data_IF_424964675853
#
_entry.id   IF_424964675853
#
_cell.length_a   1.000
_cell.length_b   1.000
_cell.length_c   1.000
_cell.angle_alpha   90.00
_cell.angle_beta   90.00
_cell.angle_gamma   90.00
#
_symmetry.space_group_name_H-M   'P 1'
#
loop_
_entity.id
_entity.type
_entity.pdbx_description
1 polymer ?
#
# COMPACT_ATOMS: atom_id res chain seq x y z
N UNK A 1 -7.78 -28.46 20.18
CA UNK A 1 -8.98 -27.58 19.64
C UNK A 1 -9.26 -26.32 20.42
N UNK A 2 -8.78 -25.37 20.84
CA UNK A 2 -8.68 -23.99 21.17
C UNK A 2 -7.47 -23.51 20.49
N UNK A 3 -6.69 -23.70 19.90
CA UNK A 3 -5.22 -23.74 18.31
C UNK A 3 -6.06 -23.05 17.61
N UNK A 4 -7.30 -24.08 17.03
CA UNK A 4 -8.11 -24.16 15.89
C UNK A 4 -9.22 -23.52 15.83
N UNK A 5 -9.60 -22.65 17.16
CA UNK A 5 -10.49 -21.70 16.91
C UNK A 5 -9.92 -20.55 16.88
N UNK A 6 -8.52 -20.75 17.34
CA UNK A 6 -7.87 -18.76 17.19
C UNK A 6 -7.61 -19.08 15.89
N UNK A 7 -7.18 -20.04 14.96
CA UNK A 7 -6.58 -19.27 13.82
C UNK A 7 -8.27 -19.06 12.59
N UNK A 8 -8.95 -19.76 13.08
CA UNK A 8 -10.28 -19.94 12.52
C UNK A 8 -10.86 -18.58 12.65
N UNK A 9 -10.66 -17.58 13.77
CA UNK A 9 -11.11 -16.23 14.21
C UNK A 9 -9.96 -15.38 13.51
N UNK A 10 -8.76 -15.54 13.45
CA UNK A 10 -7.86 -14.42 12.37
C UNK A 10 -7.89 -14.40 10.86
N UNK A 11 -8.72 -16.14 10.66
CA UNK A 11 -8.56 -15.88 9.04
C UNK A 11 -10.22 -15.27 8.73
N UNK A 12 -11.37 -15.16 9.59
CA UNK A 12 -12.61 -14.47 9.59
C UNK A 12 -12.15 -13.05 9.33
N UNK A 13 -10.97 -12.35 9.68
CA UNK A 13 -10.35 -10.68 9.23
C UNK A 13 -10.00 -10.70 8.11
N UNK A 14 -9.00 -11.36 7.64
CA UNK A 14 -8.11 -11.41 6.37
C UNK A 14 -8.97 -11.69 4.98
N UNK A 15 -8.71 -10.94 4.45
CA UNK A 15 -9.00 -10.83 2.80
C UNK A 15 -8.85 -12.25 2.30
N UNK A 16 -10.24 -12.40 1.49
CA UNK A 16 -9.45 -14.42 1.03
C UNK A 16 -8.75 -13.90 -0.39
N UNK A 17 -8.15 -14.66 -0.84
CA UNK A 17 -7.65 -14.90 -1.79
C UNK A 17 -7.90 -14.15 -3.23
N UNK A 18 -9.35 -14.24 -3.13
CA UNK A 18 -9.68 -13.62 -4.62
C UNK A 18 -9.64 -12.09 -4.32
N UNK A 19 -10.12 -11.44 -2.85
CA UNK A 19 -10.22 -9.89 -2.53
C UNK A 19 -8.66 -9.59 -2.20
N UNK A 20 -7.58 -10.63 -2.44
CA UNK A 20 -6.48 -10.45 -1.99
C UNK A 20 -5.84 -9.91 -3.60
N UNK A 21 -6.56 -10.72 -4.54
CA UNK A 21 -5.68 -10.19 -5.93
C UNK A 21 -6.48 -9.41 -6.61
N UNK A 22 -7.84 -8.91 -6.44
CA UNK A 22 -8.81 -7.75 -6.23
C UNK A 22 -7.45 -6.31 -5.64
N UNK A 23 -7.57 -6.53 -4.81
CA UNK A 23 -6.21 -5.50 -4.03
C UNK A 23 -5.20 -5.31 -4.47
N UNK A 24 -4.52 -6.34 -5.08
CA UNK A 24 -3.34 -6.32 -5.27
C UNK A 24 -3.57 -5.56 -6.82
N UNK A 25 -4.25 -5.62 -7.99
CA UNK A 25 -4.85 -4.78 -9.02
C UNK A 25 -4.71 -3.51 -9.19
N UNK A 26 -5.76 -3.76 -8.32
CA UNK A 26 -6.34 -1.86 -8.01
C UNK A 26 -5.51 -1.44 -7.49
N UNK A 27 -4.08 -1.35 -6.29
CA UNK A 27 -2.96 -1.12 -5.61
C UNK A 27 -1.61 -0.57 -6.78
N UNK A 28 -2.30 -1.89 -8.10
CA UNK A 28 -0.96 -1.53 -9.15
C UNK A 28 -1.35 -0.50 -9.86
N UNK A 29 -2.72 -1.11 -10.42
CA UNK A 29 -3.19 0.46 -11.35
C UNK A 29 -3.73 1.66 -10.82
N UNK A 30 -3.66 1.69 -9.57
CA UNK A 30 -4.10 3.20 -8.77
C UNK A 30 -2.31 3.60 -8.81
N UNK A 31 -1.85 3.26 -8.76
CA UNK A 31 0.09 3.52 -8.18
C UNK A 31 0.31 3.23 -9.85
N UNK A 32 0.30 2.73 -10.74
CA UNK A 32 0.64 3.03 -11.98
C UNK A 32 0.04 4.28 -12.64
N UNK A 33 -1.07 4.39 -12.57
CA UNK A 33 -1.47 5.98 -12.66
C UNK A 33 -0.80 7.18 -11.57
N UNK A 34 -1.30 7.25 -10.69
CA UNK A 34 -0.58 8.23 -9.67
C UNK A 34 0.75 8.37 -9.71
N UNK A 35 1.44 7.29 -9.76
CA UNK A 35 3.32 7.47 -9.70
C UNK A 35 3.60 8.48 -10.72
N UNK A 36 2.81 8.75 -12.24
CA UNK A 36 3.48 8.89 -13.02
C UNK A 36 2.55 10.26 -13.04
N UNK A 37 1.66 10.76 -12.45
CA UNK A 37 1.05 12.08 -12.44
C UNK A 37 1.66 12.67 -11.37
N UNK A 38 1.86 11.90 -10.14
CA UNK A 38 2.40 12.63 -9.16
C UNK A 38 4.10 12.88 -8.87
N UNK A 39 4.46 12.21 -9.10
CA UNK A 39 6.15 11.91 -9.50
C UNK A 39 6.82 12.93 -9.68
N UNK A 40 6.31 13.17 -11.22
CA UNK A 40 7.39 14.46 -11.68
C UNK A 40 6.75 15.62 -11.26
N UNK A 41 6.07 16.30 -10.44
CA UNK A 41 5.52 17.44 -9.49
C UNK A 41 6.16 16.90 -8.72
N UNK A 42 6.28 15.76 -8.17
CA UNK A 42 6.80 15.87 -6.47
C UNK A 42 8.46 16.17 -6.66
N UNK A 43 9.03 16.36 -7.47
CA UNK A 43 10.86 16.23 -7.94
C UNK A 43 10.77 17.72 -7.99
N UNK A 44 9.61 18.43 -8.41
CA UNK A 44 9.74 19.88 -8.93
C UNK A 44 9.67 20.82 -7.47
N UNK A 45 9.14 19.87 -6.53
CA UNK A 45 9.02 20.87 -5.09
C UNK A 45 9.45 20.66 -4.41
N UNK A 46 10.47 19.10 -4.63
CA UNK A 46 11.71 18.83 -3.67
C UNK A 46 12.95 19.43 -3.99
N UNK A 47 13.28 19.65 -5.33
CA UNK A 47 14.57 20.17 -5.92
C UNK A 47 14.51 21.15 -6.96
N UNK A 48 13.69 22.39 -6.71
CA UNK A 48 13.43 23.65 -7.31
C UNK A 48 14.76 23.87 -8.08
N UNK A 49 15.90 24.52 -7.53
CA UNK A 49 17.12 24.41 -8.35
C UNK A 49 17.48 23.59 -9.60
N UNK A 50 17.21 22.76 -9.54
CA UNK A 50 17.67 21.84 -10.42
C UNK A 50 16.40 21.69 -12.07
N UNK A 51 15.19 22.28 -11.34
CA UNK A 51 13.94 22.43 -12.11
C UNK A 51 13.97 23.93 -12.87
N UNK A 52 14.39 24.78 -12.00
CA UNK A 52 14.31 26.16 -12.62
C UNK A 52 15.47 26.71 -13.68
N UNK A 53 16.45 25.79 -13.35
CA UNK A 53 18.23 26.13 -14.12
C UNK A 53 17.69 25.68 -15.77
N UNK A 54 17.03 26.16 -16.32
CA UNK A 54 16.97 26.37 -18.10
C UNK A 54 16.15 24.44 -18.45
N UNK A 55 15.63 24.05 -17.20
CA UNK A 55 14.66 23.53 -18.59
C UNK A 55 13.23 23.72 -18.68
N UNK A 56 12.27 24.11 -19.74
CA UNK A 56 11.50 24.69 -20.38
C UNK A 56 10.48 23.53 -19.81
N UNK A 57 10.91 22.30 -19.45
CA UNK A 57 10.07 20.62 -19.22
C UNK A 57 9.16 20.59 -17.71
N UNK A 58 7.77 20.39 -17.98
CA UNK A 58 7.60 19.53 -16.87
C UNK A 58 8.65 18.50 -16.68
N UNK A 59 8.45 17.95 -15.14
CA UNK A 59 9.77 16.55 -14.82
C UNK A 59 9.67 15.39 -15.35
N UNK A 60 10.87 14.70 -15.05
CA UNK A 60 11.28 13.81 -16.00
C UNK A 60 10.44 12.81 -16.21
N UNK A 61 9.02 13.02 -17.52
CA UNK A 61 7.83 11.78 -18.20
C UNK A 61 8.77 10.70 -19.33
N UNK A 62 9.93 10.57 -19.07
CA UNK A 62 10.63 9.60 -19.70
C UNK A 62 9.95 8.04 -19.53
N UNK A 63 9.21 7.34 -19.62
CA UNK A 63 8.98 5.77 -19.64
C UNK A 63 9.80 5.33 -19.31
N UNK A 64 10.84 5.32 -18.54
CA UNK A 64 11.68 4.67 -17.80
C UNK A 64 11.45 5.54 -16.02
N UNK A 65 11.64 6.76 -16.24
CA UNK A 65 11.22 7.63 -15.30
C UNK A 65 9.61 7.54 -14.58
N UNK A 66 8.66 7.64 -15.61
CA UNK A 66 7.10 6.91 -15.71
C UNK A 66 7.04 5.66 -14.59
N UNK A 67 8.03 4.73 -15.01
CA UNK A 67 7.95 3.02 -14.72
C UNK A 67 8.35 3.11 -12.88
N UNK A 68 9.57 3.84 -12.92
CA UNK A 68 10.44 4.16 -11.74
C UNK A 68 9.33 4.84 -10.95
N UNK A 69 9.13 6.03 -11.42
CA UNK A 69 7.66 6.39 -10.16
C UNK A 69 6.28 5.52 -9.89
N UNK A 70 5.60 4.82 -10.99
CA UNK A 70 4.87 3.88 -10.77
C UNK A 70 5.07 2.44 -9.69
N UNK A 71 6.42 2.15 -9.85
CA UNK A 71 7.11 1.14 -8.97
C UNK A 71 7.44 1.75 -7.82
N UNK A 72 7.78 2.70 -7.51
CA UNK A 72 7.89 3.20 -5.96
C UNK A 72 6.47 3.56 -5.48
N UNK A 73 5.40 3.96 -5.82
CA UNK A 73 3.91 4.30 -5.47
C UNK A 73 3.84 2.75 -5.60
N UNK A 74 3.89 1.84 -6.00
CA UNK A 74 3.46 0.27 -5.75
C UNK A 74 3.97 -0.13 -4.06
N UNK A 75 5.23 0.27 -4.28
CA UNK A 75 5.92 -0.28 -2.94
C UNK A 75 5.46 0.42 -1.77
N UNK A 76 4.94 1.92 -1.83
CA UNK A 76 4.87 2.38 -1.06
C UNK A 76 3.43 1.59 -0.50
N UNK A 77 2.19 1.51 -1.15
CA UNK A 77 0.78 0.94 -1.21
C UNK A 77 1.07 0.01 -0.86
N UNK A 78 2.12 -0.88 -1.34
CA UNK A 78 2.45 -2.36 -0.69
C UNK A 78 2.29 -2.17 1.07
N UNK A 79 3.28 -1.43 0.94
CA UNK A 79 3.83 -1.47 3.04
C UNK A 79 2.69 -1.05 3.47
N UNK A 80 1.59 -0.04 3.49
CA UNK A 80 0.17 0.20 4.10
C UNK A 80 -0.79 -0.99 4.02
N UNK A 81 -0.56 -1.56 2.85
CA UNK A 81 -1.32 -2.77 2.78
C UNK A 81 -1.22 -3.85 3.80
N UNK A 82 0.54 -4.09 3.87
CA UNK A 82 1.19 -5.08 4.83
C UNK A 82 0.49 -4.40 6.43
N UNK A 83 0.51 -3.37 6.32
CA UNK A 83 0.20 -2.66 7.51
C UNK A 83 -1.15 -3.05 8.35
N UNK A 84 -1.86 -2.88 7.04
CA UNK A 84 -3.23 -2.83 7.48
C UNK A 84 -3.90 -4.34 7.46
N UNK A 85 -2.81 -5.42 6.93
CA UNK A 85 -3.45 -7.08 6.79
C UNK A 85 -2.65 -7.65 8.40
N UNK A 86 -1.97 -6.92 9.03
CA UNK A 86 -1.16 -6.97 10.21
C UNK A 86 -2.42 -6.44 11.66
N UNK A 87 -2.65 -5.38 11.23
CA UNK A 87 -4.01 -4.99 12.18
C UNK A 87 -5.36 -5.55 12.08
N UNK A 88 -5.77 -6.04 11.10
CA UNK A 88 -6.84 -7.18 10.88
C UNK A 88 -6.71 -8.46 11.43
N UNK A 89 -5.49 -9.25 11.41
CA UNK A 89 -5.34 -10.20 12.48
C UNK A 89 -5.01 -9.81 13.47
N UNK A 90 -4.59 -8.57 13.72
CA UNK A 90 -4.49 -8.42 15.63
C UNK A 90 -5.34 -8.30 15.68
N UNK A 91 -6.85 -8.05 15.33
CA UNK A 91 -8.25 -7.71 15.61
C UNK A 91 -8.84 -9.44 15.51
N UNK A 92 -8.68 -9.69 14.98
CA UNK A 92 -8.96 -11.49 14.86
C UNK A 92 -8.28 -11.93 16.02
N UNK A 93 -7.60 -11.79 16.52
CA UNK A 93 -6.68 -12.16 17.55
C UNK A 93 -7.31 -11.45 18.87
N UNK A 94 -7.40 -10.53 18.95
CA UNK A 94 -8.30 -10.11 20.07
C UNK A 94 -9.58 -10.43 20.59
N UNK A 95 -10.24 -10.63 19.63
CA UNK A 95 -11.40 -11.26 19.56
C UNK A 95 -11.48 -12.77 19.81
N UNK A 96 -10.35 -13.61 19.26
CA UNK A 96 -10.59 -15.09 19.72
C UNK A 96 -9.97 -14.66 21.16
N UNK A 97 -9.33 -14.25 21.64
CA UNK A 97 -9.25 -14.31 23.47
C UNK A 97 -10.42 -14.18 24.20
N UNK A 98 -10.98 -14.97 24.96
CA UNK A 98 -11.91 -14.91 26.14
C UNK A 98 -11.85 -13.53 26.87
N UNK A 99 -12.77 -12.77 26.72
CA UNK A 99 -13.02 -11.67 27.62
C UNK A 99 -13.27 -12.22 29.04
N UNK A 100 -11.87 -11.74 29.52
CA UNK A 100 -11.50 -12.21 31.23
C UNK A 100 -12.74 -11.52 31.66
N UNK A 101 -13.50 -12.43 32.51
CA UNK A 101 -14.42 -11.65 33.43
C UNK A 101 -14.22 -11.20 35.05
N UNK A 102 -12.93 -10.70 34.44
CA UNK A 102 -12.19 -9.27 35.78
C UNK A 102 -12.30 -8.20 35.38
N UNK A 103 -12.56 -7.42 34.25
CA UNK A 103 -13.09 -6.27 34.43
C UNK A 103 -14.44 -5.78 34.06
#
# INVERSE_FOLDING_TARGET
MEQQNKESAIFKYLPSSRQLAIHLVAMSSLSGLSGPLIGPLLIQWVNPPQAWGIATGMGDYSPLGVLLWGLAFTMIAAFFYTGWLIALARRGREEAQPKSWYN
#
